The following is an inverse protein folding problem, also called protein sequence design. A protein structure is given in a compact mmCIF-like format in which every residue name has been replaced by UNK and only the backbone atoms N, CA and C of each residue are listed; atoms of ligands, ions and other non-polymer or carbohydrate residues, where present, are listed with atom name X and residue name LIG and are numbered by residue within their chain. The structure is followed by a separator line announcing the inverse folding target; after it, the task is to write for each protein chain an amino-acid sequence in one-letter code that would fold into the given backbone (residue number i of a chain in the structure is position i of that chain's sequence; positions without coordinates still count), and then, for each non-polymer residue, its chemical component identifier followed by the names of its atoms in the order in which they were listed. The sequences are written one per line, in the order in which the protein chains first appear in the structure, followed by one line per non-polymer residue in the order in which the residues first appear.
data_IF_139788872735
#
_entry.id   IF_139788872735
#
_cell.length_a   1.000
_cell.length_b   1.000
_cell.length_c   1.000
_cell.angle_alpha   90.00
_cell.angle_beta   90.00
_cell.angle_gamma   90.00
#
_symmetry.space_group_name_H-M   'P 1'
#
loop_
_entity.id
_entity.type
_entity.pdbx_description
1 polymer ?
#
# COMPACT_ATOMS: atom_id res chain seq x y z
N UNK A 1 -17.08 -3.57 15.83
CA UNK A 1 -15.48 -3.38 15.76
C UNK A 1 -14.86 -2.00 15.10
N UNK A 2 -14.44 -1.25 15.87
CA UNK A 2 -13.47 -0.03 15.33
C UNK A 2 -12.43 -0.28 14.30
N UNK A 3 -12.75 -0.02 13.07
CA UNK A 3 -11.70 0.33 12.06
C UNK A 3 -10.84 0.97 12.30
N UNK A 4 -9.21 0.64 12.66
CA UNK A 4 -8.70 1.90 12.75
C UNK A 4 -8.26 2.67 11.48
N UNK A 5 -8.49 4.13 11.83
CA UNK A 5 -8.16 5.15 10.31
C UNK A 5 -7.41 5.90 10.39
N UNK A 6 -6.66 5.72 9.10
CA UNK A 6 -5.30 6.69 9.19
C UNK A 6 -6.22 8.14 8.58
N UNK A 7 -5.41 9.18 8.66
CA UNK A 7 -5.36 10.38 8.91
C UNK A 7 -5.15 10.54 7.39
N UNK A 8 -5.94 11.53 6.57
CA UNK A 8 -5.74 11.91 4.73
C UNK A 8 -6.47 13.37 4.74
N UNK A 9 -5.43 13.84 3.90
CA UNK A 9 -5.51 15.64 3.26
C UNK A 9 -6.46 15.13 2.13
N UNK A 10 -7.06 15.90 1.56
CA UNK A 10 -8.13 16.30 0.79
C UNK A 10 -8.15 14.79 -0.33
N UNK A 11 -8.81 14.20 0.35
CA UNK A 11 -9.09 13.06 -0.29
C UNK A 11 -8.01 12.08 -1.00
N UNK A 12 -6.66 12.73 -0.59
CA UNK A 12 -5.69 12.24 -1.86
C UNK A 12 -4.77 10.95 -0.90
N UNK A 13 -4.24 9.85 -1.41
CA UNK A 13 -3.83 8.57 -1.10
C UNK A 13 -2.25 8.81 -0.94
N UNK A 14 -1.71 9.90 -1.31
CA UNK A 14 -0.55 10.03 -1.07
C UNK A 14 0.09 10.96 0.47
N UNK A 15 -1.10 11.66 0.91
CA UNK A 15 -1.44 12.20 1.86
C UNK A 15 -1.42 11.68 3.08
N UNK A 16 -1.71 10.32 2.92
CA UNK A 16 -1.87 9.41 4.24
C UNK A 16 -0.88 9.40 5.22
N UNK A 17 -1.23 9.53 6.55
CA UNK A 17 -0.64 9.63 7.65
C UNK A 17 -1.13 8.17 8.13
N UNK A 18 -0.42 6.59 8.17
CA UNK A 18 -0.72 5.59 8.74
C UNK A 18 -0.72 5.75 10.14
N UNK A 19 -2.07 4.83 10.73
CA UNK A 19 -2.06 4.76 12.26
C UNK A 19 -0.99 4.64 12.62
N UNK A 20 0.05 3.90 12.41
CA UNK A 20 1.48 3.93 12.94
C UNK A 20 2.20 5.25 13.19
N UNK A 21 1.89 5.99 12.59
CA UNK A 21 2.42 7.67 12.58
C UNK A 21 3.53 7.28 10.94
N UNK A 22 3.21 6.14 10.47
CA UNK A 22 4.40 6.64 8.94
C UNK A 22 3.59 7.29 7.96
N UNK A 23 4.34 8.32 6.82
CA UNK A 23 4.37 8.67 6.22
C UNK A 23 4.85 8.40 4.79
N UNK A 24 4.30 9.22 3.66
CA UNK A 24 5.06 8.77 2.25
C UNK A 24 6.50 9.71 2.21
N UNK A 25 6.84 10.12 3.20
CA UNK A 25 8.06 11.52 3.48
C UNK A 25 8.90 10.50 4.62
N UNK A 26 8.67 9.65 5.33
CA UNK A 26 9.33 8.71 6.44
C UNK A 26 9.80 7.59 5.79
N UNK A 27 8.90 6.17 5.72
CA UNK A 27 9.26 5.44 5.55
C UNK A 27 8.73 4.55 4.12
N UNK A 28 7.85 5.67 3.56
CA UNK A 28 7.14 5.21 2.18
C UNK A 28 5.83 4.74 2.71
N UNK A 29 4.94 4.95 1.58
CA UNK A 29 3.72 3.68 1.51
C UNK A 29 3.65 3.18 -0.18
N UNK A 30 3.74 2.48 -0.14
CA UNK A 30 3.43 1.27 -1.30
C UNK A 30 1.88 1.20 -2.33
N UNK A 31 1.85 1.22 -3.71
CA UNK A 31 0.80 0.84 -4.11
C UNK A 31 1.03 -1.12 -4.01
N UNK A 32 -0.42 -1.49 -4.11
CA UNK A 32 -0.37 -2.76 -3.78
C UNK A 32 -1.70 -3.23 -4.13
N UNK A 33 -2.24 -4.38 -4.48
CA UNK A 33 -3.06 -4.98 -5.00
C UNK A 33 -4.40 -5.40 -4.01
N UNK A 34 -5.44 -6.01 -4.18
CA UNK A 34 -6.05 -6.43 -3.02
C UNK A 34 -6.04 -7.43 -1.94
N UNK A 35 -4.45 -8.28 -2.28
CA UNK A 35 -3.88 -9.36 -1.36
C UNK A 35 -2.54 -8.06 -0.65
N UNK A 36 -2.52 -7.19 -0.59
CA UNK A 36 -1.77 -6.17 0.02
C UNK A 36 -0.35 -6.38 -0.68
N UNK A 37 -0.15 -7.13 -1.89
CA UNK A 37 1.26 -7.48 -2.18
C UNK A 37 1.11 -6.12 -3.28
N UNK A 38 2.77 -5.55 -3.04
CA UNK A 38 3.33 -4.34 -4.05
C UNK A 38 2.87 -4.85 -5.59
N UNK A 39 2.46 -3.38 -6.12
CA UNK A 39 2.32 -3.71 -7.75
C UNK A 39 3.71 -3.20 -8.27
N UNK A 40 3.45 -3.77 -9.12
CA UNK A 40 5.07 -3.69 -10.41
C UNK A 40 4.30 -2.05 -10.88
N UNK A 41 4.77 -1.24 -11.18
CA UNK A 41 4.73 0.21 -11.51
C UNK A 41 5.52 0.68 -13.03
N UNK A 42 6.41 0.20 -13.43
CA UNK A 42 7.60 -0.02 -14.44
C UNK A 42 7.43 -1.11 -15.90
N UNK A 43 8.02 -0.87 -16.30
CA UNK A 43 8.12 -1.41 -17.26
C UNK A 43 8.22 -3.15 -17.36
N UNK A 44 7.48 -3.96 -18.14
CA UNK A 44 7.48 -4.85 -18.44
C UNK A 44 8.88 -5.70 -18.42
N UNK A 45 9.35 -6.87 -18.07
CA UNK A 45 8.74 -7.88 -17.02
C UNK A 45 8.68 -7.30 -16.38
N UNK A 46 6.85 -7.86 -15.09
CA UNK A 46 6.74 -8.05 -14.32
C UNK A 46 7.59 -9.01 -13.00
N UNK A 47 8.26 -8.32 -12.07
CA UNK A 47 9.38 -9.38 -11.60
C UNK A 47 8.04 -10.03 -10.53
N UNK A 48 8.58 -11.52 -10.09
CA UNK A 48 7.84 -13.03 -9.19
C UNK A 48 7.72 -12.27 -8.24
N UNK A 49 7.96 -11.34 -7.21
CA UNK A 49 7.66 -10.94 -6.19
C UNK A 49 6.59 -9.97 -6.08
N UNK A 50 6.68 -9.21 -7.33
CA UNK A 50 5.49 -8.14 -7.06
C UNK A 50 4.44 -8.54 -8.09
N UNK A 51 3.44 -8.05 -7.51
CA UNK A 51 1.64 -7.92 -8.27
C UNK A 51 1.96 -7.55 -10.22
N UNK A 52 1.32 -7.83 -10.76
CA UNK A 52 1.02 -7.07 -12.12
C UNK A 52 0.15 -5.98 -11.18
N UNK A 53 0.01 -4.98 -12.56
CA UNK A 53 -0.73 -3.55 -12.22
C UNK A 53 -2.22 -4.08 -12.41
N UNK A 54 -2.95 -4.08 -11.68
CA UNK A 54 -4.60 -4.50 -12.06
C UNK A 54 -5.47 -3.92 -13.74
N UNK A 55 -5.88 -4.36 -14.21
CA UNK A 55 -6.34 -3.88 -14.92
C UNK A 55 -7.87 -3.10 -14.61
N UNK A 56 -8.59 -4.06 -13.63
CA UNK A 56 -9.64 -3.51 -13.10
C UNK A 56 -10.31 -3.92 -11.90
N UNK A 57 -9.04 -4.13 -10.89
CA UNK A 57 -9.13 -3.82 -9.58
C UNK A 57 -8.74 -2.82 -8.81
N UNK A 58 -9.43 -2.45 -7.65
CA UNK A 58 -8.55 -1.60 -7.15
C UNK A 58 -7.78 -1.47 -6.67
N UNK A 59 -6.66 -0.37 -6.47
CA UNK A 59 -5.84 -0.50 -5.97
C UNK A 59 -5.50 0.13 -4.77
N UNK A 60 -4.89 -0.74 -3.90
CA UNK A 60 -4.78 -0.15 -2.23
C UNK A 60 -3.51 0.25 -1.87
N UNK A 61 -3.39 0.94 -0.66
CA UNK A 61 -1.81 1.33 -0.72
C UNK A 61 -1.44 0.41 0.61
N UNK A 62 -0.23 -0.14 1.01
CA UNK A 62 0.19 -0.49 1.74
C UNK A 62 1.47 -0.02 2.48
N UNK A 63 0.85 -0.03 3.96
CA UNK A 63 2.21 1.04 5.19
C UNK A 63 3.45 -0.32 5.42
N UNK A 64 4.61 0.21 4.62
CA UNK A 64 5.70 -1.06 4.97
C UNK A 64 6.19 -1.06 6.63
N UNK A 65 6.49 -0.41 7.44
CA UNK A 65 6.55 0.20 8.44
C UNK A 65 5.37 -1.19 9.49
N UNK A 66 4.18 -1.21 9.41
CA UNK A 66 2.98 -1.82 10.15
C UNK A 66 2.23 -2.79 9.61
N UNK A 67 2.08 -3.08 8.02
CA UNK A 67 1.82 -3.67 7.28
C UNK A 67 -0.07 -3.84 7.11
N UNK A 68 -0.37 -2.41 7.34
CA UNK A 68 -1.52 -1.86 7.61
C UNK A 68 -2.35 -1.66 5.58
N UNK A 69 -3.16 -1.93 5.42
CA UNK A 69 -3.51 -1.93 4.08
C UNK A 69 -4.62 -0.98 3.76
N UNK A 70 -4.93 -0.09 3.08
CA UNK A 70 -5.99 0.95 2.30
C UNK A 70 -6.28 0.80 1.25
N UNK A 71 -7.50 1.04 0.84
CA UNK A 71 -8.47 0.73 -0.21
C UNK A 71 -8.14 2.20 -0.80
N UNK A 72 -7.65 2.24 -2.02
CA UNK A 72 -7.40 3.79 -2.62
C UNK A 72 -9.07 3.91 -3.18
N UNK A 73 -9.89 3.58 -3.97
CA UNK A 73 -11.20 3.79 -3.97
C UNK A 73 -11.73 4.60 -2.93
N UNK A 74 -12.01 3.95 -1.68
CA UNK A 74 -12.42 4.51 0.01
C UNK A 74 -11.92 5.52 0.09
N UNK A 75 -10.89 5.81 -0.17
CA UNK A 75 -10.07 7.46 0.30
C UNK A 75 -10.84 8.39 -0.53
N UNK A 76 -10.42 8.48 -2.21
CA UNK A 76 -10.85 9.38 -3.20
C UNK A 76 -12.16 9.80 -2.95
N UNK A 77 -13.10 8.52 -2.59
CA UNK A 77 -14.42 8.67 -2.55
C UNK A 77 -15.13 9.38 -1.20
N UNK A 78 -14.55 9.49 -0.15
CA UNK A 78 -14.70 9.63 1.38
C UNK A 78 -13.92 10.39 1.72
N UNK A 79 -12.89 10.72 1.78
CA UNK A 79 -11.59 11.50 2.31
C UNK A 79 -11.40 10.66 3.91
N UNK A 80 -11.28 9.63 4.01
CA UNK A 80 -11.09 8.83 5.23
C UNK A 80 -10.49 6.87 4.54
N UNK A 81 -9.04 6.95 5.59
CA UNK A 81 -8.54 5.76 5.46
C UNK A 81 -8.61 4.83 6.03
N UNK A 82 -10.08 4.35 6.59
CA UNK A 82 -10.39 3.10 7.13
C UNK A 82 -9.32 1.67 7.00
N UNK A 83 -8.76 1.14 8.05
CA UNK A 83 -7.96 -0.08 7.49
C UNK A 83 -8.73 -0.78 6.79
N UNK A 84 -8.43 -1.28 5.55
CA UNK A 84 -9.12 -2.58 4.80
C UNK A 84 -8.73 -4.11 5.65
N UNK A 85 -7.25 -4.16 6.03
CA UNK A 85 -6.91 -5.54 6.54
C UNK A 85 -5.06 -4.98 6.62
N UNK A 86 -4.28 -6.27 7.07
CA UNK A 86 -3.07 -6.21 7.54
C UNK A 86 -2.25 -7.28 6.99
N UNK A 87 -1.59 -7.06 6.43
CA UNK A 87 -0.57 -8.25 6.05
C UNK A 87 1.08 -8.29 7.09
N UNK A 88 0.91 -9.69 7.24
CA UNK A 88 2.73 -9.68 7.97
C UNK A 88 3.88 -9.07 7.29
N UNK A 89 4.62 -7.93 7.39
CA UNK A 89 5.73 -7.19 6.76
C UNK A 89 6.84 -8.31 6.96
N UNK A 90 6.77 -8.78 7.60
CA UNK A 90 7.80 -10.12 7.78
C UNK A 90 7.88 -11.18 7.09
N UNK A 91 6.71 -11.56 6.91
CA UNK A 91 6.08 -12.73 6.20
C UNK A 91 6.95 -12.58 4.85
N UNK A 92 7.75 -14.18 4.46
CA UNK A 92 8.66 -13.66 3.60
C UNK A 92 8.66 -13.08 2.46
N UNK A 93 6.87 -13.89 1.39
CA UNK A 93 6.80 -13.39 0.10
C UNK A 93 6.34 -11.52 0.38
N UNK A 94 5.66 -10.93 1.21
CA UNK A 94 5.49 -9.72 1.52
C UNK A 94 6.82 -9.23 1.93
N UNK A 95 7.95 -9.69 2.51
CA UNK A 95 9.11 -8.88 2.73
C UNK A 95 9.61 -8.99 1.96
N UNK A 96 10.05 -9.86 0.60
CA UNK A 96 10.32 -9.78 -0.36
C UNK A 96 10.12 -8.84 -1.47
N UNK A 97 8.93 -8.53 -1.74
CA UNK A 97 7.83 -7.75 -2.58
C UNK A 97 8.43 -6.80 -2.39
N UNK A 98 8.48 -5.57 -0.65
CA UNK A 98 8.55 -5.06 -0.56
C UNK A 98 10.22 -4.77 -0.76
N UNK A 99 10.99 -5.22 -0.56
CA UNK A 99 11.96 -5.56 -0.68
C UNK A 99 12.83 -4.81 -2.49
N UNK A 100 11.58 -5.58 -3.09
CA UNK A 100 12.02 -5.52 -4.81
C UNK A 100 11.54 -4.32 -5.14
N UNK A 101 10.51 -4.17 -4.72
CA UNK A 101 9.82 -2.53 -5.18
C UNK A 101 11.06 -1.45 -4.40
N UNK A 102 11.29 -1.77 -3.42
CA UNK A 102 12.43 -0.68 -3.28
C UNK A 102 13.60 -0.14 -3.91
N UNK A 103 14.22 -1.46 -4.41
CA UNK A 103 15.50 -1.93 -5.11
C UNK A 103 15.68 -1.57 -6.88
N UNK A 104 13.77 -1.22 -6.96
CA UNK A 104 13.59 -0.80 -8.25
C UNK A 104 13.04 0.90 -8.44
N UNK A 105 12.84 1.10 -7.60
CA UNK A 105 12.83 2.84 -7.10
C UNK A 105 13.97 3.84 -6.70
N UNK A 106 15.08 3.19 -7.02
CA UNK A 106 16.65 3.71 -6.78
C UNK A 106 17.18 3.72 -8.28
#
# INVERSE_FOLDING_TARGET
MDTETAEVVDHDVTTITCVCGNTVSKDGLIQANSRGVPVHSGEPPVPPELAEWPADEDLYTLCPSCGRVYRDAVIEETGTAPVAFRVDVKDGPIAEAIRVHWNLST
#
